data_IF_676614967486
#
_entry.id   IF_676614967486
#
_cell.length_a   1.000
_cell.length_b   1.000
_cell.length_c   1.000
_cell.angle_alpha   90.00
_cell.angle_beta   90.00
_cell.angle_gamma   90.00
#
_symmetry.space_group_name_H-M   'P 1'
#
loop_
_entity.id
_entity.type
_entity.pdbx_description
1 polymer ?
#
# COMPACT_ATOMS: atom_id res chain seq x y z
N UNK A 1 -16.15 19.20 11.05
CA UNK A 1 -16.62 19.61 9.87
C UNK A 1 -15.75 19.22 8.69
N UNK A 2 -16.90 18.45 7.74
CA UNK A 2 -16.10 18.00 6.22
C UNK A 2 -16.23 19.02 5.75
N UNK A 3 -14.97 19.25 5.07
CA UNK A 3 -14.90 20.24 3.61
C UNK A 3 -14.37 19.34 2.64
N UNK A 4 -15.31 19.02 1.74
CA UNK A 4 -15.24 18.57 0.80
C UNK A 4 -15.08 19.83 -0.89
N UNK A 5 -13.79 19.76 -1.40
CA UNK A 5 -13.94 20.66 -2.59
C UNK A 5 -14.12 20.04 -3.52
N UNK A 6 -14.94 19.82 -4.30
CA UNK A 6 -15.25 19.69 -5.60
C UNK A 6 -15.11 20.62 -6.74
N UNK A 7 -14.02 20.47 -7.85
CA UNK A 7 -13.97 21.46 -8.88
C UNK A 7 -14.71 21.14 -9.87
N UNK A 8 -16.03 21.74 -10.24
CA UNK A 8 -16.15 20.93 -11.61
C UNK A 8 -15.71 22.00 -12.63
N UNK A 9 -15.42 21.25 -14.28
CA UNK A 9 -15.07 22.37 -15.25
C UNK A 9 -16.42 23.15 -15.30
N UNK A 10 -16.22 24.63 -15.55
CA UNK A 10 -17.04 25.54 -15.38
C UNK A 10 -17.77 26.37 -14.27
N UNK A 11 -17.29 26.32 -12.66
CA UNK A 11 -18.01 27.19 -11.87
C UNK A 11 -17.16 27.59 -10.98
N UNK A 12 -17.26 28.40 -10.05
CA UNK A 12 -16.33 29.39 -9.82
C UNK A 12 -15.50 28.85 -8.57
N UNK A 13 -14.43 28.70 -8.26
CA UNK A 13 -13.32 28.37 -7.32
C UNK A 13 -13.52 29.00 -5.84
N UNK A 14 -14.47 28.27 -4.99
CA UNK A 14 -14.88 28.40 -3.86
C UNK A 14 -13.27 28.32 -3.26
N UNK A 15 -12.71 29.25 -2.82
CA UNK A 15 -11.67 29.19 -2.53
C UNK A 15 -11.35 28.60 -1.07
N UNK A 16 -10.69 27.52 -1.10
CA UNK A 16 -10.01 27.24 0.56
C UNK A 16 -9.34 28.50 1.12
N UNK A 17 -9.41 28.68 1.62
CA UNK A 17 -9.11 30.46 2.23
C UNK A 17 -7.21 30.26 2.08
N UNK A 18 -6.87 30.71 1.18
CA UNK A 18 -5.45 30.95 0.99
C UNK A 18 -4.87 31.54 2.75
N UNK A 19 -4.55 30.36 3.98
CA UNK A 19 -4.17 30.59 4.62
C UNK A 19 -2.64 30.13 4.21
N UNK A 20 -1.83 31.33 4.17
CA UNK A 20 -0.36 31.59 3.56
C UNK A 20 0.21 30.13 4.38
N UNK A 21 0.97 29.33 3.80
CA UNK A 21 1.69 27.68 4.58
C UNK A 21 1.60 26.63 4.53
N UNK A 22 0.16 26.61 4.85
CA UNK A 22 -0.62 25.42 4.91
C UNK A 22 -0.11 24.66 3.78
N UNK A 23 0.85 23.30 4.04
CA UNK A 23 1.15 21.95 3.14
C UNK A 23 0.26 21.12 3.09
N UNK A 24 0.04 20.37 2.41
CA UNK A 24 -1.37 19.16 2.32
C UNK A 24 -0.16 17.77 2.55
N UNK A 25 -0.36 16.81 3.41
CA UNK A 25 -0.20 15.52 3.30
C UNK A 25 -1.00 14.71 2.51
N UNK A 26 -0.03 13.98 1.41
CA UNK A 26 -0.93 12.85 1.02
C UNK A 26 -1.25 11.59 1.97
N UNK A 27 -2.58 11.09 1.72
CA UNK A 27 -2.90 9.32 2.31
C UNK A 27 -2.77 8.91 1.40
N UNK A 28 -3.30 9.09 0.59
CA UNK A 28 -4.00 8.02 -0.73
C UNK A 28 -4.88 8.50 -1.89
N UNK A 29 -5.17 8.11 -2.72
CA UNK A 29 -5.97 7.93 -4.08
C UNK A 29 -6.95 7.67 -3.92
N UNK A 30 -8.71 7.33 -4.29
CA UNK A 30 -9.59 6.95 -3.91
C UNK A 30 -10.63 7.38 -5.11
N UNK A 31 -11.27 6.53 -5.58
CA UNK A 31 -12.86 6.52 -6.84
C UNK A 31 -13.34 8.47 -6.32
N UNK A 32 -13.18 9.17 -6.90
CA UNK A 32 -14.42 10.18 -6.43
C UNK A 32 -15.48 9.58 -5.79
N UNK A 33 -16.21 8.69 -6.30
CA UNK A 33 -17.47 8.53 -5.50
C UNK A 33 -17.23 8.00 -4.46
N UNK A 34 -16.01 7.39 -3.78
CA UNK A 34 -15.79 7.11 -2.66
C UNK A 34 -15.42 8.01 -1.64
N UNK A 35 -15.17 9.20 -2.01
CA UNK A 35 -13.97 10.42 -1.20
C UNK A 35 -15.26 11.09 -0.23
N UNK A 36 -16.46 11.13 0.19
CA UNK A 36 -16.74 11.33 1.12
C UNK A 36 -16.89 10.17 2.10
N UNK A 37 -17.25 9.12 2.07
CA UNK A 37 -16.98 8.16 3.41
C UNK A 37 -15.78 7.70 3.81
N UNK A 38 -14.85 7.76 2.88
CA UNK A 38 -13.03 8.06 3.17
C UNK A 38 -12.82 8.96 3.81
N UNK A 39 -13.29 10.24 3.61
CA UNK A 39 -12.85 11.56 4.52
C UNK A 39 -13.83 11.22 5.52
N UNK A 40 -15.32 10.57 5.99
CA UNK A 40 -15.72 10.52 7.45
C UNK A 40 -14.64 9.07 8.32
N UNK A 41 -14.23 8.36 7.31
CA UNK A 41 -13.44 7.65 8.37
C UNK A 41 -11.71 7.62 8.66
N UNK A 42 -11.41 8.87 7.48
CA UNK A 42 -10.00 9.55 8.22
C UNK A 42 -10.10 10.31 9.21
N UNK A 43 -11.35 10.89 9.51
CA UNK A 43 -11.91 11.64 10.72
C UNK A 43 -11.83 13.33 10.31
N UNK A 44 -11.23 13.92 11.64
CA UNK A 44 -10.79 15.17 11.44
C UNK A 44 -9.85 15.85 11.47
N UNK A 45 -9.96 16.62 10.37
CA UNK A 45 -9.01 17.15 9.14
C UNK A 45 -8.87 16.88 7.64
N UNK A 46 -9.06 15.61 7.66
CA UNK A 46 -8.75 15.00 6.77
C UNK A 46 -9.98 15.78 5.41
N UNK A 47 -9.07 15.67 4.09
CA UNK A 47 -10.20 16.55 3.15
C UNK A 47 -9.68 15.93 1.83
N UNK A 48 -10.66 15.90 0.93
CA UNK A 48 -11.09 15.77 -0.51
C UNK A 48 -10.17 16.55 -1.43
N UNK A 49 -9.65 16.17 -2.55
CA UNK A 49 -9.48 17.02 -3.87
C UNK A 49 -9.74 16.07 -4.89
N UNK A 50 -10.70 16.18 -5.40
CA UNK A 50 -11.16 16.05 -6.86
C UNK A 50 -10.78 16.33 -8.10
N UNK A 51 -10.66 15.50 -8.77
CA UNK A 51 -10.66 15.74 -10.18
C UNK A 51 -10.93 14.02 -10.89
N UNK A 52 -12.27 14.74 -11.48
CA UNK A 52 -12.87 13.52 -12.42
C UNK A 52 -13.11 12.44 -12.16
N UNK A 53 -12.67 11.45 -12.38
CA UNK A 53 -13.08 10.08 -11.40
C UNK A 53 -12.38 9.70 -10.34
N UNK A 54 -11.21 10.17 -10.11
CA UNK A 54 -10.31 10.30 -8.94
C UNK A 54 -10.18 11.20 -8.19
N UNK A 55 -10.00 11.36 -6.66
CA UNK A 55 -9.41 11.99 -5.23
C UNK A 55 -8.46 11.78 -4.75
N UNK A 56 -7.98 12.71 -4.61
CA UNK A 56 -7.00 12.76 -2.95
C UNK A 56 -7.49 12.95 -1.91
N UNK A 57 -6.92 12.32 -1.50
CA UNK A 57 -7.37 11.79 0.36
C UNK A 57 -5.99 12.67 1.11
N UNK A 58 -6.37 13.73 1.78
CA UNK A 58 -5.08 14.97 2.47
C UNK A 58 -5.48 15.40 3.76
N UNK A 59 -4.15 15.60 4.12
CA UNK A 59 -4.23 16.55 5.28
C UNK A 59 -3.64 17.57 5.32
N UNK A 60 -4.12 18.32 6.36
CA UNK A 60 -2.90 19.86 6.60
C UNK A 60 -1.81 19.45 7.23
N UNK A 61 -0.43 19.75 6.72
CA UNK A 61 0.89 19.66 7.52
C UNK A 61 1.40 20.89 7.53
N UNK A 62 1.69 21.57 8.61
CA UNK A 62 2.94 22.95 9.22
C UNK A 62 4.30 22.94 8.50
N UNK A 63 4.45 21.47 8.22
CA UNK A 63 6.10 21.56 8.00
C UNK A 63 6.22 20.25 7.13
N UNK A 64 6.92 20.70 5.84
CA UNK A 64 7.30 19.95 4.49
C UNK A 64 8.45 19.16 4.77
N UNK A 65 9.48 19.57 5.32
CA UNK A 65 11.07 19.06 5.64
C UNK A 65 11.12 18.78 6.79
N UNK A 66 10.42 17.77 7.62
CA UNK A 66 10.76 17.61 8.70
C UNK A 66 10.61 15.95 8.84
N UNK A 67 11.59 15.60 8.55
CA UNK A 67 11.72 14.01 8.60
C UNK A 67 10.49 13.23 9.52
N UNK A 68 8.99 12.43 9.25
CA UNK A 68 8.54 11.82 10.45
C UNK A 68 9.21 11.54 10.84
N UNK A 69 8.65 10.94 12.33
CA UNK A 69 9.23 10.82 13.76
C UNK A 69 8.19 9.29 13.74
N UNK A 70 8.74 8.52 13.90
CA UNK A 70 8.44 6.75 14.23
C UNK A 70 6.72 6.95 14.75
N UNK A 71 6.73 7.65 15.50
CA UNK A 71 4.86 7.73 15.82
C UNK A 71 4.14 8.06 14.49
N UNK A 72 4.63 9.44 13.72
CA UNK A 72 3.71 9.95 12.62
C UNK A 72 4.08 8.70 11.54
N UNK A 73 4.85 7.87 11.37
CA UNK A 73 4.77 7.08 10.39
C UNK A 73 3.83 5.77 10.89
N UNK A 74 3.92 5.07 12.45
CA UNK A 74 2.75 4.04 12.35
C UNK A 74 1.56 4.70 12.54
N UNK A 75 1.43 6.51 13.20
CA UNK A 75 0.14 7.09 12.45
C UNK A 75 0.01 6.52 11.00
N UNK A 76 0.54 7.56 10.43
CA UNK A 76 0.01 7.41 8.69
C UNK A 76 -0.57 5.76 8.34
N UNK A 77 0.45 4.55 8.73
CA UNK A 77 0.74 3.45 8.40
C UNK A 77 -0.84 2.77 8.54
N UNK A 78 -1.01 3.05 10.26
CA UNK A 78 -2.25 2.83 10.90
C UNK A 78 -3.25 3.22 10.02
N UNK A 79 -3.72 4.60 9.51
CA UNK A 79 -4.27 5.50 9.26
C UNK A 79 -4.97 4.69 7.45
N UNK A 80 -3.77 4.63 6.63
CA UNK A 80 -3.95 4.19 5.43
C UNK A 80 -4.11 2.34 5.31
N UNK A 81 -3.83 1.92 6.37
CA UNK A 81 -4.29 -0.03 6.13
C UNK A 81 -5.68 0.05 6.72
N UNK A 82 -6.40 1.02 7.97
CA UNK A 82 -7.80 1.06 7.79
C UNK A 82 -8.70 1.53 6.47
N UNK A 83 -8.08 2.48 5.80
CA UNK A 83 -9.30 3.35 4.81
C UNK A 83 -9.04 2.15 3.46
N UNK A 84 -7.48 1.41 3.48
CA UNK A 84 -7.44 0.21 2.88
C UNK A 84 -8.37 -1.10 2.84
N UNK A 85 -8.78 -1.14 3.95
CA UNK A 85 -9.56 -2.16 4.73
C UNK A 85 -10.78 -1.69 4.28
N UNK A 86 -11.64 -0.50 4.13
CA UNK A 86 -12.77 -0.51 3.69
C UNK A 86 -12.91 0.17 2.22
N UNK A 87 -12.18 0.17 1.61
CA UNK A 87 -12.05 1.11 -0.06
C UNK A 87 -10.64 0.54 -1.01
N UNK A 88 -10.70 0.98 -2.12
CA UNK A 88 -9.73 0.58 -2.92
C UNK A 88 -9.01 1.82 -2.86
N UNK A 89 -8.14 1.56 -2.51
CA UNK A 89 -7.53 3.07 -2.45
C UNK A 89 -5.73 2.56 -2.68
N UNK A 90 -5.06 2.99 -3.80
CA UNK A 90 -3.23 3.70 -3.64
C UNK A 90 -3.04 4.30 -2.84
N UNK A 91 -1.83 3.76 -1.89
CA UNK A 91 -1.81 4.49 -0.49
C UNK A 91 -0.48 5.63 -1.22
N UNK A 92 -0.36 6.59 -0.18
CA UNK A 92 0.44 7.17 -0.19
C UNK A 92 1.86 7.13 0.48
N UNK A 93 3.11 7.24 -0.09
CA UNK A 93 4.61 6.97 0.78
C UNK A 93 4.21 8.34 1.75
N UNK A 94 4.85 7.90 3.41
CA UNK A 94 4.30 9.29 4.68
C UNK A 94 4.62 10.23 4.12
N UNK A 95 5.73 10.54 3.39
CA UNK A 95 6.67 11.58 3.55
C UNK A 95 5.73 12.78 2.01
N UNK A 96 4.92 12.42 1.38
CA UNK A 96 4.39 13.02 0.18
C UNK A 96 3.71 13.89 0.77
N UNK A 97 3.80 15.25 0.31
CA UNK A 97 2.94 16.40 0.44
C UNK A 97 3.25 17.40 -0.97
N UNK A 98 1.81 18.18 -0.87
CA UNK A 98 1.65 19.22 -1.92
C UNK A 98 2.10 20.24 -0.69
N UNK A 99 2.39 21.51 -1.85
CA UNK A 99 2.35 23.05 -1.05
C UNK A 99 1.23 23.70 -1.09
N UNK A 100 0.09 22.91 -1.90
CA UNK A 100 -1.12 23.65 -1.81
C UNK A 100 -2.49 22.83 -2.25
N UNK A 101 -3.83 22.76 -1.97
CA UNK A 101 -4.81 22.45 -3.09
C UNK A 101 -4.98 22.48 -4.11
N UNK A 102 -4.41 23.56 -4.50
CA UNK A 102 -3.75 23.71 -6.37
C UNK A 102 -3.24 22.73 -7.11
N UNK A 103 -1.53 22.49 -6.33
CA UNK A 103 -0.75 22.23 -6.59
C UNK A 103 -1.15 20.28 -6.57
N UNK A 104 -1.94 19.67 -5.67
CA UNK A 104 -2.51 18.72 -5.56
C UNK A 104 -3.60 18.16 -6.72
N UNK A 105 -4.02 19.28 -6.59
CA UNK A 105 -4.87 19.00 -8.04
C UNK A 105 -4.81 18.88 -9.57
N UNK A 106 -3.58 19.89 -9.93
CA UNK A 106 -2.62 19.86 -10.77
C UNK A 106 -1.96 18.35 -10.96
N UNK A 107 -1.50 18.15 -9.75
CA UNK A 107 -0.79 16.92 -9.57
C UNK A 107 -1.84 15.40 -10.06
N UNK A 108 -3.22 15.80 -9.60
CA UNK A 108 -4.58 14.79 -10.38
C UNK A 108 -4.44 14.80 -11.37
N UNK A 109 -4.51 16.51 -12.26
CA UNK A 109 -4.93 15.99 -13.14
C UNK A 109 -4.13 15.87 -14.02
N UNK A 110 -2.61 15.72 -14.07
CA UNK A 110 -1.32 14.91 -14.82
C UNK A 110 -1.75 13.75 -14.83
N UNK A 111 -1.80 13.04 -13.58
CA UNK A 111 -1.54 11.62 -13.26
C UNK A 111 -2.93 10.48 -13.47
N UNK A 112 -4.09 11.24 -13.92
CA UNK A 112 -5.62 10.85 -13.95
C UNK A 112 -6.09 9.61 -14.27
N UNK A 113 -5.18 9.33 -15.54
CA UNK A 113 -5.46 8.68 -16.63
C UNK A 113 -4.81 6.92 -15.68
N UNK A 114 -3.63 7.31 -15.04
CA UNK A 114 -2.39 6.37 -14.57
C UNK A 114 -3.18 5.68 -13.33
N UNK A 115 -3.99 6.93 -12.59
CA UNK A 115 -4.26 6.97 -10.93
C UNK A 115 -5.56 6.11 -11.58
N UNK A 116 -6.61 6.39 -12.56
CA UNK A 116 -7.74 5.36 -12.73
C UNK A 116 -7.85 3.67 -12.70
N UNK A 117 -6.62 3.83 -13.80
CA UNK A 117 -6.09 2.19 -13.89
C UNK A 117 -5.13 1.69 -12.99
N UNK A 118 -4.52 2.19 -12.11
CA UNK A 118 -4.19 1.88 -10.76
C UNK A 118 -5.54 1.60 -9.97
N UNK A 119 -6.04 2.19 -9.74
CA UNK A 119 -7.35 1.97 -8.76
C UNK A 119 -8.21 0.73 -9.48
N UNK A 120 -8.12 0.37 -10.66
CA UNK A 120 -9.03 -0.44 -11.63
C UNK A 120 -7.99 -1.75 -11.39
N UNK A 121 -6.89 -1.68 -11.40
CA UNK A 121 -6.00 -2.81 -11.16
C UNK A 121 -5.80 -3.47 -9.74
N UNK A 122 -5.98 -2.33 -8.87
CA UNK A 122 -6.06 -3.10 -7.36
C UNK A 122 -7.20 -3.16 -6.86
N UNK A 123 -8.32 -3.46 -7.70
CA UNK A 123 -9.74 -3.29 -6.91
C UNK A 123 -10.09 -4.66 -6.16
N UNK A 124 -10.73 -4.91 -5.28
CA UNK A 124 -10.84 -6.10 -4.46
C UNK A 124 -9.46 -6.75 -4.41
N UNK A 125 -8.79 -6.64 -4.10
CA UNK A 125 -7.62 -7.06 -4.07
C UNK A 125 -6.28 -6.24 -2.65
N UNK A 126 -5.58 -7.28 -2.15
CA UNK A 126 -4.90 -6.68 -0.96
C UNK A 126 -3.41 -7.23 -1.33
N UNK A 127 -2.67 -6.31 -0.47
CA UNK A 127 -0.97 -6.94 -0.44
C UNK A 127 -0.98 -8.12 0.68
N UNK A 128 -0.33 -9.18 0.34
CA UNK A 128 0.38 -10.21 0.95
C UNK A 128 2.10 -9.87 0.60
N UNK A 129 2.92 -10.22 1.92
CA UNK A 129 4.38 -10.54 1.62
C UNK A 129 4.60 -11.88 2.70
N UNK A 130 5.25 -12.78 1.82
CA UNK A 130 6.04 -14.35 2.32
C UNK A 130 7.64 -13.81 2.07
N UNK A 131 7.55 -14.12 3.66
CA UNK A 131 9.54 -13.86 3.77
C UNK A 131 9.46 -15.57 4.32
N UNK A 132 10.61 -16.16 3.10
CA UNK A 132 11.40 -17.01 3.69
C UNK A 132 12.60 -16.99 4.28
N UNK A 133 12.76 -17.91 5.15
CA UNK A 133 13.46 -17.48 6.27
C UNK A 133 14.33 -19.16 6.23
N UNK A 134 15.79 -19.00 6.88
CA UNK A 134 16.66 -20.45 6.95
C UNK A 134 15.87 -21.15 8.05
N UNK A 135 15.45 -21.97 8.28
CA UNK A 135 15.00 -22.89 9.70
C UNK A 135 16.46 -23.54 9.85
N UNK A 136 16.92 -23.18 11.32
CA UNK A 136 17.83 -23.52 11.81
C UNK A 136 17.85 -24.81 12.58
N UNK A 137 16.57 -24.90 13.17
CA UNK A 137 16.95 -26.19 14.13
C UNK A 137 16.10 -27.22 13.14
N UNK A 138 15.97 -27.25 11.63
CA UNK A 138 15.31 -28.10 10.65
C UNK A 138 16.41 -28.65 9.54
N UNK A 139 17.75 -27.41 9.96
CA UNK A 139 18.89 -28.27 8.86
C UNK A 139 19.45 -29.51 8.70
N UNK A 140 19.34 -30.17 7.72
CA UNK A 140 19.57 -31.46 7.49
C UNK A 140 20.44 -31.45 6.23
N UNK A 141 21.69 -32.31 6.58
CA UNK A 141 22.65 -32.66 5.80
C UNK A 141 22.43 -33.38 4.39
N UNK A 142 21.20 -33.79 4.07
CA UNK A 142 20.50 -34.90 3.20
C UNK A 142 20.96 -34.39 2.05
N UNK A 143 22.06 -34.38 0.82
CA UNK A 143 21.88 -33.92 -0.39
C UNK A 143 21.02 -34.00 -1.23
N UNK A 144 19.93 -34.56 -1.30
CA UNK A 144 18.70 -34.89 -1.46
C UNK A 144 17.54 -33.49 -1.69
N UNK A 145 18.13 -32.83 -0.26
CA UNK A 145 16.87 -31.57 -0.12
C UNK A 145 18.06 -30.29 -1.06
N UNK A 146 16.97 -29.48 -1.34
CA UNK A 146 17.35 -28.54 -1.93
C UNK A 146 17.83 -27.27 -1.24
N UNK A 147 18.94 -26.59 -1.81
CA UNK A 147 19.58 -25.79 -0.98
C UNK A 147 18.38 -24.29 -0.27
N UNK A 148 18.50 -23.76 0.37
CA UNK A 148 17.19 -23.00 1.13
C UNK A 148 17.01 -21.99 0.06
N UNK A 149 17.92 -21.32 -0.96
CA UNK A 149 17.78 -20.35 -1.72
C UNK A 149 16.86 -20.85 -2.88
N UNK A 150 17.02 -22.07 -3.22
CA UNK A 150 16.45 -22.56 -4.10
C UNK A 150 14.97 -23.08 -3.57
N UNK A 151 14.70 -23.97 -2.91
CA UNK A 151 13.27 -23.70 -2.00
C UNK A 151 12.78 -23.10 -2.19
N UNK A 152 13.03 -21.61 -1.68
CA UNK A 152 12.30 -20.79 -1.38
C UNK A 152 12.42 -19.84 -2.91
N UNK A 153 12.90 -19.87 -4.10
CA UNK A 153 12.42 -20.03 -5.49
C UNK A 153 11.25 -21.25 -5.81
N UNK A 154 11.44 -21.86 -5.79
CA UNK A 154 10.45 -23.16 -6.12
C UNK A 154 9.29 -22.79 -5.26
N UNK A 155 9.11 -22.58 -3.89
CA UNK A 155 8.05 -21.75 -2.63
C UNK A 155 7.31 -21.07 -3.56
N UNK A 156 7.76 -19.52 -3.71
CA UNK A 156 7.55 -18.33 -4.48
C UNK A 156 6.85 -18.94 -5.95
N UNK A 157 7.07 -19.37 -6.68
CA UNK A 157 6.90 -20.17 -7.92
C UNK A 157 5.47 -20.46 -7.68
N UNK A 158 5.51 -21.94 -6.81
CA UNK A 158 4.26 -22.55 -6.40
C UNK A 158 3.01 -21.66 -5.77
N UNK A 159 3.43 -20.30 -5.08
CA UNK A 159 2.31 -19.53 -4.77
C UNK A 159 2.09 -18.65 -5.54
N UNK A 160 2.69 -17.96 -6.76
CA UNK A 160 2.09 -16.81 -7.90
C UNK A 160 0.83 -17.63 -8.82
N UNK A 161 0.53 -18.30 -8.61
CA UNK A 161 -0.35 -19.07 -9.15
C UNK A 161 -1.47 -18.46 -8.49
N UNK A 162 -1.85 -17.88 -7.04
CA UNK A 162 -2.72 -17.76 -6.39
C UNK A 162 -2.47 -16.56 -6.33
N UNK A 163 -2.27 -15.67 -6.67
CA UNK A 163 -1.81 -14.40 -6.93
C UNK A 163 -1.78 -13.42 -8.22
N UNK A 164 -2.63 -11.99 -8.44
CA UNK A 164 -3.12 -11.50 -9.20
C UNK A 164 -1.51 -11.24 -9.99
N UNK A 165 -0.64 -10.97 -9.23
CA UNK A 165 1.05 -10.18 -9.35
C UNK A 165 1.72 -10.38 -8.49
N UNK A 166 3.38 -10.79 -8.57
CA UNK A 166 4.17 -10.27 -7.46
C UNK A 166 5.55 -9.22 -7.91
N UNK A 167 6.24 -9.20 -6.55
CA UNK A 167 7.50 -8.26 -6.50
C UNK A 167 7.58 -8.79 -5.66
N UNK A 168 9.30 -8.84 -6.42
CA UNK A 168 10.37 -9.19 -5.32
C UNK A 168 11.01 -7.79 -4.67
N UNK A 169 10.76 -8.49 -2.81
CA UNK A 169 11.23 -7.39 -1.91
C UNK A 169 12.58 -7.22 -1.37
N UNK A 170 13.35 -5.98 -1.58
CA UNK A 170 14.05 -6.17 -1.18
C UNK A 170 14.24 -6.10 0.16
N UNK A 171 15.01 -7.64 0.66
CA UNK A 171 14.81 -7.82 2.17
C UNK A 171 16.27 -6.30 2.71
N UNK A 172 15.20 -5.60 3.47
CA UNK A 172 15.93 -4.36 4.25
C UNK A 172 16.81 -5.87 5.27
N UNK A 173 18.14 -5.88 6.20
CA UNK A 173 18.52 -6.54 7.50
C UNK A 173 17.40 -6.34 8.63
N UNK A 174 15.74 -6.61 8.33
CA UNK A 174 14.97 -6.95 9.62
C UNK A 174 14.90 -8.48 9.92
N UNK A 175 15.33 -8.44 10.90
CA UNK A 175 15.39 -9.57 11.88
C UNK A 175 16.78 -10.17 12.13
N UNK A 176 16.40 -11.21 12.05
CA UNK A 176 17.98 -12.18 12.76
C UNK A 176 19.09 -12.67 12.05
N UNK A 177 19.51 -12.49 10.63
CA UNK A 177 20.03 -12.81 9.72
C UNK A 177 19.58 -14.06 8.61
N UNK A 178 17.95 -14.33 9.17
CA UNK A 178 17.72 -15.81 8.52
C UNK A 178 17.06 -15.68 7.35
N UNK A 179 16.14 -14.47 7.15
CA UNK A 179 15.54 -14.04 5.41
C UNK A 179 16.81 -14.35 4.78
N UNK A 180 16.00 -14.89 3.54
CA UNK A 180 16.55 -15.86 2.42
C UNK A 180 16.00 -15.00 1.19
N UNK A 181 14.66 -14.03 1.41
CA UNK A 181 13.83 -13.96 0.27
C UNK A 181 12.78 -13.39 0.31
N UNK A 182 12.07 -12.34 0.12
CA UNK A 182 10.90 -11.63 0.61
C UNK A 182 10.04 -11.66 -0.65
N UNK A 183 8.90 -12.12 -0.71
CA UNK A 183 8.06 -11.62 -2.23
C UNK A 183 6.63 -11.13 -1.86
N UNK A 184 6.03 -9.74 -2.28
CA UNK A 184 5.02 -9.20 -2.16
C UNK A 184 4.05 -9.68 -3.26
N UNK A 185 2.69 -10.59 -3.07
CA UNK A 185 1.86 -11.11 -3.72
C UNK A 185 0.48 -10.09 -3.58
N UNK A 186 -0.08 -9.29 -5.03
CA UNK A 186 -1.41 -9.19 -5.08
C UNK A 186 -2.11 -9.98 -4.92
N UNK A 187 -3.04 -10.03 -3.87
CA UNK A 187 -4.15 -10.98 -3.67
C UNK A 187 -5.78 -10.90 -3.77
N UNK A 188 -6.40 -11.44 -4.31
CA UNK A 188 -7.89 -10.79 -4.36
C UNK A 188 -8.17 -11.34 -2.89
N UNK A 189 -9.04 -10.16 -2.29
CA UNK A 189 -9.52 -10.55 -0.85
C UNK A 189 -10.61 -11.68 -0.46
N UNK A 190 -11.02 -12.12 -1.87
CA UNK A 190 -12.05 -13.02 -1.76
C UNK A 190 -11.51 -14.23 -1.23
N UNK A 191 -9.76 -14.65 -1.76
CA UNK A 191 -9.18 -15.80 -2.06
C UNK A 191 -8.42 -15.57 -0.94
N UNK A 192 -8.21 -14.72 -0.18
CA UNK A 192 -7.57 -14.76 0.88
C UNK A 192 -6.98 -15.62 1.71
N UNK A 193 -7.83 -16.42 2.28
CA UNK A 193 -8.11 -17.79 2.94
C UNK A 193 -7.30 -19.02 2.52
N UNK A 194 -7.44 -19.28 1.23
CA UNK A 194 -7.25 -19.92 0.38
C UNK A 194 -5.89 -19.77 0.08
N UNK A 195 -4.93 -18.60 -0.36
CA UNK A 195 -3.84 -18.09 -0.51
C UNK A 195 -2.80 -18.27 1.00
N UNK A 196 -3.36 -17.81 2.41
CA UNK A 196 -2.94 -18.48 3.40
C UNK A 196 -2.96 -19.89 3.84
N UNK A 197 -3.74 -20.89 3.62
CA UNK A 197 -3.51 -21.93 3.33
C UNK A 197 -2.52 -22.29 2.40
N UNK A 198 -2.61 -21.99 1.29
CA UNK A 198 -1.15 -22.54 0.16
C UNK A 198 0.06 -21.82 0.74
N UNK A 199 0.33 -21.17 1.34
CA UNK A 199 1.48 -20.63 2.39
C UNK A 199 1.98 -21.64 3.11
N UNK A 200 0.75 -22.29 3.98
CA UNK A 200 0.96 -22.79 4.93
C UNK A 200 1.63 -24.17 4.51
N UNK A 201 0.63 -24.66 2.99
CA UNK A 201 0.86 -25.96 2.82
C UNK A 201 2.85 -25.87 2.25
N UNK A 202 2.86 -24.84 1.65
CA UNK A 202 4.44 -24.67 1.18
C UNK A 202 5.30 -24.93 1.67
N UNK A 203 5.22 -24.27 3.31
CA UNK A 203 6.01 -24.35 4.29
C UNK A 203 6.41 -25.75 5.03
N UNK A 204 4.99 -26.45 4.84
CA UNK A 204 5.23 -28.09 5.49
C UNK A 204 5.89 -28.83 4.22
N UNK A 205 5.77 -28.40 2.91
CA UNK A 205 6.36 -29.19 1.89
C UNK A 205 7.89 -29.01 1.59
N UNK A 206 8.22 -27.76 2.14
CA UNK A 206 9.57 -27.44 2.15
C UNK A 206 10.77 -27.04 3.28
N UNK A 207 11.28 -28.45 3.89
CA UNK A 207 12.00 -28.80 4.85
C UNK A 207 13.35 -27.94 4.93
N UNK A 208 13.39 -27.28 5.88
CA UNK A 208 15.07 -26.07 6.01
C UNK A 208 14.60 -25.34 6.21
N UNK A 209 13.66 -24.70 5.55
CA UNK A 209 12.38 -23.31 5.19
C UNK A 209 11.23 -22.99 5.82
N UNK A 210 11.45 -21.60 6.58
CA UNK A 210 10.31 -21.21 7.08
C UNK A 210 9.57 -20.16 6.34
N UNK A 211 8.37 -20.26 5.63
CA UNK A 211 7.30 -19.42 5.21
C UNK A 211 6.69 -18.67 5.90
N UNK A 212 7.03 -17.48 6.17
CA UNK A 212 5.98 -16.32 7.14
C UNK A 212 5.31 -15.60 6.11
N UNK A 213 3.92 -15.69 6.53
CA UNK A 213 3.03 -14.78 5.51
C UNK A 213 2.72 -13.48 6.92
N UNK A 214 2.65 -12.40 5.92
CA UNK A 214 2.30 -11.47 6.61
C UNK A 214 0.97 -10.79 5.53
N UNK A 215 0.14 -9.41 6.27
CA UNK A 215 -1.48 -9.18 5.61
C UNK A 215 -2.75 -9.28 6.49
N UNK A 216 -3.83 -9.02 5.91
CA UNK A 216 -3.20 -8.15 4.12
C UNK A 216 -3.33 -6.87 4.56
N UNK A 217 -2.02 -6.29 3.80
CA UNK A 217 -1.44 -4.86 3.81
C UNK A 217 -1.75 -3.60 2.54
N UNK A 218 -1.96 -2.41 2.68
CA UNK A 218 -2.15 -1.57 1.68
C UNK A 218 -0.78 -2.03 0.53
N UNK A 219 -1.70 -1.38 -0.49
CA UNK A 219 -0.52 -2.27 -1.73
C UNK A 219 0.35 -1.21 -2.62
N UNK A 220 1.22 -1.41 -1.66
CA UNK A 220 2.26 -0.02 -1.65
C UNK A 220 3.34 -0.70 -2.63
N UNK A 221 3.57 -1.75 -2.73
CA UNK A 221 4.15 -2.46 -3.56
C UNK A 221 4.25 -2.30 -5.18
N UNK A 222 2.71 -2.38 -5.56
CA UNK A 222 1.97 -2.79 -6.77
C UNK A 222 1.49 -1.72 -7.21
N UNK A 223 1.95 -0.32 -6.80
CA UNK A 223 1.02 0.67 -7.50
C UNK A 223 2.43 2.00 -6.83
N UNK A 224 2.91 2.67 -7.51
CA UNK A 224 3.91 3.29 -7.19
C UNK A 224 3.31 4.59 -8.08
N UNK A 225 3.11 5.67 -6.97
CA UNK A 225 2.73 7.46 -7.04
C UNK A 225 4.06 7.87 -7.09
N UNK A 226 3.85 8.46 -8.90
CA UNK A 226 5.14 9.36 -9.49
C UNK A 226 4.67 11.20 -8.55
N UNK A 227 5.95 11.74 -8.27
CA UNK A 227 6.13 13.19 -8.11
C UNK A 227 6.77 13.85 -8.33
#
# INVERSE_FOLDING_TARGET
>A
MVAVVTLTPGSATTAIGSARGTAFRLIGVVHASSISNVIRLAGIGAHGITFRDVAAVVRPCANRNEAPSDSALIEHHTLVSGLSASTTMIPAPPLTTFRTGASALQWLELHAVALTDGLAYIDGRAGARVTASRDLAGATSDPTVLPPSSAAIESFRALRRYAAATVPVSSGTVGDGTAIATEAFLVERSSWERFAAEVTAEDVRSPGLTLRLTGPWPVYDFVRLQF
#
